data_IF_016141869772
#
_entry.id   IF_016141869772
#
_cell.length_a   1.000
_cell.length_b   1.000
_cell.length_c   1.000
_cell.angle_alpha   90.00
_cell.angle_beta   90.00
_cell.angle_gamma   90.00
#
_symmetry.space_group_name_H-M   'P 1'
#
loop_
_entity.id
_entity.type
_entity.pdbx_description
1 polymer ?
#
# COMPACT_ATOMS: atom_id res chain seq x y z
N UNK A 1 -14.97 -3.18 5.39
CA UNK A 1 -16.03 -2.64 4.67
C UNK A 1 -16.63 -4.12 3.69
N UNK A 2 -15.51 -4.80 3.63
CA UNK A 2 -16.09 -6.59 3.29
C UNK A 2 -17.02 -7.19 4.25
N UNK A 3 -17.57 -6.80 5.34
CA UNK A 3 -18.49 -7.36 6.24
C UNK A 3 -20.19 -6.68 5.87
N UNK A 4 -19.78 -5.70 5.24
CA UNK A 4 -20.90 -4.28 4.94
C UNK A 4 -21.85 -4.80 3.59
N UNK A 5 -20.53 -5.10 2.56
CA UNK A 5 -20.80 -5.39 1.38
C UNK A 5 -21.89 -7.16 1.64
N UNK A 6 -21.04 -7.88 2.05
CA UNK A 6 -21.63 -9.66 2.30
C UNK A 6 -22.62 -9.67 2.83
N UNK A 7 -23.25 -8.37 3.66
CA UNK A 7 -24.60 -8.52 4.79
C UNK A 7 -25.71 -7.46 3.87
N UNK A 8 -25.34 -6.84 3.01
CA UNK A 8 -26.29 -5.66 2.84
C UNK A 8 -26.55 -5.99 1.13
N UNK A 9 -25.57 -6.60 0.68
CA UNK A 9 -25.74 -6.33 -0.89
C UNK A 9 -25.31 -8.02 -1.16
N UNK A 10 -24.79 -9.13 -0.36
CA UNK A 10 -24.91 -9.87 -1.15
C UNK A 10 -23.70 -10.65 -1.71
N UNK A 11 -22.53 -9.45 -1.71
CA UNK A 11 -21.45 -9.45 -2.15
C UNK A 11 -19.87 -9.63 -1.82
N UNK A 12 -19.41 -10.58 -1.91
CA UNK A 12 -17.87 -10.61 -1.38
C UNK A 12 -16.87 -9.98 -2.53
N UNK A 13 -16.22 -8.54 -1.58
CA UNK A 13 -15.79 -8.15 -2.16
C UNK A 13 -13.89 -8.83 -2.14
N UNK A 14 -13.03 -8.10 -3.27
CA UNK A 14 -11.73 -8.54 -3.35
C UNK A 14 -10.81 -7.60 -2.03
N UNK A 15 -10.01 -8.85 -1.46
CA UNK A 15 -9.69 -8.67 -0.26
C UNK A 15 -7.81 -7.79 -1.04
N UNK A 16 -7.94 -6.69 0.57
CA UNK A 16 -6.18 -6.41 -0.12
C UNK A 16 -5.80 -7.40 -0.11
N UNK A 17 -5.50 -8.42 0.79
CA UNK A 17 -4.20 -9.49 0.73
C UNK A 17 -4.83 -10.06 -0.33
N UNK A 18 -5.26 -10.22 -1.24
CA UNK A 18 -5.70 -11.02 -2.74
C UNK A 18 -4.77 -9.67 -3.79
N UNK A 19 -4.37 -8.86 -3.61
CA UNK A 19 -3.51 -7.65 -4.45
C UNK A 19 -2.07 -7.25 -3.91
N UNK A 20 -2.20 -6.98 -2.41
CA UNK A 20 -0.67 -7.07 -2.17
C UNK A 20 -0.11 -7.93 -1.13
N UNK A 21 -0.88 -9.10 -1.24
CA UNK A 21 -0.18 -10.29 -0.25
C UNK A 21 -0.22 -9.92 1.28
N UNK A 22 0.34 -10.94 1.60
CA UNK A 22 -0.12 -11.24 3.31
C UNK A 22 1.53 -11.29 4.03
N UNK A 23 1.36 -10.60 5.45
CA UNK A 23 2.38 -11.00 6.59
C UNK A 23 3.65 -10.27 5.80
N UNK A 24 4.86 -10.79 6.14
CA UNK A 24 6.03 -10.21 5.98
C UNK A 24 6.31 -10.53 4.07
N UNK A 25 5.50 -10.99 3.17
CA UNK A 25 5.86 -10.31 1.95
C UNK A 25 4.38 -9.83 1.72
N UNK A 26 3.57 -8.89 2.26
CA UNK A 26 2.90 -7.82 1.72
C UNK A 26 3.41 -7.12 1.24
N UNK A 27 2.84 -6.31 -0.08
CA UNK A 27 3.79 -5.35 -1.09
C UNK A 27 3.09 -4.03 -0.67
N UNK A 28 3.93 -2.79 -0.59
CA UNK A 28 2.30 -1.49 -0.85
C UNK A 28 1.93 -1.37 -1.54
N UNK A 29 1.14 -0.48 -1.79
CA UNK A 29 -0.28 -0.46 -3.00
C UNK A 29 0.41 0.17 -4.01
N UNK A 30 1.16 1.13 -3.58
CA UNK A 30 2.46 1.86 -4.57
C UNK A 30 2.98 0.86 -5.67
N UNK A 31 3.32 -0.06 -5.45
CA UNK A 31 3.93 -1.54 -6.02
C UNK A 31 2.92 -2.60 -7.00
N UNK A 32 1.40 -1.91 -6.24
CA UNK A 32 1.04 -3.62 -6.84
C UNK A 32 0.46 -2.80 -8.66
N UNK A 33 0.32 -4.05 -9.15
CA UNK A 33 0.12 -3.79 -10.86
C UNK A 33 -1.00 -2.93 -11.07
N UNK A 34 -1.30 -2.61 -12.07
CA UNK A 34 -2.04 -0.83 -11.81
C UNK A 34 -3.68 -1.68 -12.66
N UNK A 35 -3.49 -2.80 -13.43
CA UNK A 35 -4.42 -3.66 -13.50
C UNK A 35 -5.47 -3.98 -12.39
N UNK A 36 -4.78 -4.85 -11.15
CA UNK A 36 -4.93 -5.24 -10.03
C UNK A 36 -5.42 -4.11 -9.48
N UNK A 37 -4.36 -3.12 -8.89
CA UNK A 37 -5.31 -1.82 -8.33
C UNK A 37 -6.27 -1.24 -9.16
N UNK A 38 -6.24 -1.17 -10.14
CA UNK A 38 -7.91 -0.35 -10.28
C UNK A 38 -9.14 -1.44 -10.25
N UNK A 39 -8.98 -2.54 -10.42
CA UNK A 39 -9.82 -3.52 -10.47
C UNK A 39 -10.28 -3.20 -9.03
N UNK A 40 -9.66 -3.38 -7.71
CA UNK A 40 -9.73 -3.09 -6.51
C UNK A 40 -10.31 -2.02 -6.58
N UNK A 41 -9.57 -0.46 -6.71
CA UNK A 41 -10.18 0.32 -6.30
C UNK A 41 -11.55 0.87 -6.77
N UNK A 42 -11.72 0.23 -7.61
CA UNK A 42 -13.15 0.31 -8.27
C UNK A 42 -14.28 -0.27 -7.86
N UNK A 43 -14.22 -1.66 -7.69
CA UNK A 43 -14.60 -2.22 -6.92
C UNK A 43 -15.22 -1.74 -5.21
N UNK A 44 -14.19 -1.18 -4.84
CA UNK A 44 -14.31 -0.35 -3.99
C UNK A 44 -15.06 1.16 -3.77
N UNK A 45 -14.51 1.21 -4.90
CA UNK A 45 -15.86 3.06 -5.20
C UNK A 45 -17.40 2.53 -5.29
N UNK A 46 -17.57 1.51 -6.49
CA UNK A 46 -19.10 0.75 -6.55
C UNK A 46 -19.29 0.10 -5.32
N UNK A 47 -18.55 -0.37 -4.26
CA UNK A 47 -19.66 -0.80 -3.06
C UNK A 47 -19.91 0.32 -2.25
N UNK A 48 -18.70 1.35 -2.32
CA UNK A 48 -19.05 2.55 -1.10
C UNK A 48 -20.30 3.16 -1.96
N UNK A 49 -20.82 3.50 -3.23
CA UNK A 49 -21.99 3.72 -3.86
C UNK A 49 -22.97 3.13 -3.67
N UNK A 50 -23.55 1.99 -4.24
CA UNK A 50 -23.73 0.84 -3.91
C UNK A 50 -24.34 0.85 -2.20
N UNK A 51 -23.40 0.64 -1.28
CA UNK A 51 -24.46 0.39 0.36
C UNK A 51 -24.93 1.40 0.79
N UNK A 52 -24.99 2.78 0.52
CA UNK A 52 -26.02 4.05 0.59
C UNK A 52 -27.54 3.50 0.84
N UNK A 53 -27.54 3.54 -0.93
CA UNK A 53 -28.77 2.99 -1.18
C UNK A 53 -29.31 1.97 -1.07
N UNK A 54 -28.96 1.05 -0.61
CA UNK A 54 -29.00 -0.53 0.31
C UNK A 54 -29.56 0.18 1.79
N UNK A 55 -28.75 1.26 3.02
CA UNK A 55 -29.15 1.03 3.42
C UNK A 55 -30.36 2.38 3.75
N UNK A 56 -29.86 3.45 3.07
CA UNK A 56 -30.97 4.23 3.33
C UNK A 56 -32.78 4.21 3.45
N UNK A 57 -33.26 3.27 2.88
CA UNK A 57 -34.97 2.89 3.29
C UNK A 57 -34.59 2.42 4.84
N UNK A 58 -33.93 1.65 5.07
CA UNK A 58 -33.85 1.50 6.47
C UNK A 58 -33.64 3.08 7.48
N UNK A 59 -32.40 3.61 6.90
CA UNK A 59 -32.67 4.66 7.47
C UNK A 59 -33.68 5.50 8.04
N UNK A 60 -34.15 6.16 6.88
CA UNK A 60 -35.51 6.69 6.50
C UNK A 60 -36.90 6.24 7.55
N UNK A 61 -36.62 5.13 7.57
CA UNK A 61 -37.92 4.14 8.87
C UNK A 61 -37.81 4.74 9.94
N UNK A 62 -36.57 5.29 10.19
CA UNK A 62 -36.17 5.56 12.00
C UNK A 62 -35.64 7.18 11.65
N UNK A 63 -36.58 8.43 11.77
CA UNK A 63 -36.30 9.39 11.39
C UNK A 63 -35.07 9.90 12.45
N UNK A 64 -35.17 9.70 13.67
CA UNK A 64 -33.86 9.77 14.87
C UNK A 64 -32.34 9.63 14.14
N UNK A 65 -32.47 8.43 13.67
CA UNK A 65 -30.91 7.77 13.03
C UNK A 65 -30.41 8.62 11.77
N UNK A 66 -31.91 9.09 10.49
CA UNK A 66 -31.56 10.02 9.61
C UNK A 66 -31.40 11.34 10.15
N UNK A 67 -31.98 11.83 11.20
CA UNK A 67 -31.17 13.17 11.34
C UNK A 67 -29.45 13.51 12.27
N UNK A 68 -29.12 11.83 12.89
CA UNK A 68 -27.29 11.91 12.94
C UNK A 68 -26.49 11.47 12.06
N UNK A 69 -27.03 10.91 10.97
CA UNK A 69 -26.51 10.85 9.65
C UNK A 69 -26.26 12.04 9.01
N UNK A 70 -27.13 12.92 8.84
CA UNK A 70 -27.05 14.13 8.39
C UNK A 70 -26.56 15.08 8.80
N UNK A 71 -26.34 15.17 10.11
CA UNK A 71 -25.08 15.92 10.99
C UNK A 71 -23.43 15.32 10.60
N UNK A 72 -23.54 13.55 10.95
CA UNK A 72 -22.39 13.76 10.36
C UNK A 72 -21.96 13.89 9.41
N UNK A 73 -22.47 13.66 8.21
CA UNK A 73 -22.49 14.15 6.34
C UNK A 73 -22.00 15.64 6.26
N UNK A 74 -22.76 16.62 7.26
CA UNK A 74 -22.01 17.75 7.22
C UNK A 74 -20.92 18.09 7.93
N UNK A 75 -20.75 17.93 8.84
CA UNK A 75 -19.65 18.12 9.59
C UNK A 75 -18.30 16.96 8.46
N UNK A 76 -18.15 16.25 7.79
CA UNK A 76 -17.13 15.78 7.37
C UNK A 76 -16.95 16.39 5.78
N UNK A 77 -18.19 17.24 5.12
CA UNK A 77 -18.10 18.11 3.91
C UNK A 77 -16.73 19.41 4.37
N UNK A 78 -16.62 19.28 5.77
CA UNK A 78 -16.02 21.04 6.25
C UNK A 78 -14.86 20.64 6.91
N UNK A 79 -14.53 18.84 7.39
CA UNK A 79 -13.57 18.61 7.81
C UNK A 79 -12.10 18.94 7.07
N UNK A 80 -11.05 19.65 7.91
CA UNK A 80 -9.37 19.94 6.64
C UNK A 80 -9.27 18.19 6.72
N UNK A 81 -8.35 18.24 5.45
CA UNK A 81 -7.45 16.87 4.93
C UNK A 81 -6.63 16.16 6.18
N UNK A 82 -6.56 15.11 7.01
CA UNK A 82 -5.60 14.39 7.82
C UNK A 82 -4.66 15.04 6.81
N UNK A 83 -3.30 15.41 7.58
CA UNK A 83 -2.04 15.28 6.67
C UNK A 83 -1.42 13.68 6.62
N UNK A 84 -1.33 13.60 5.63
CA UNK A 84 -0.64 11.95 5.15
C UNK A 84 0.30 11.85 6.14
N UNK A 85 0.99 10.64 6.42
CA UNK A 85 1.76 10.02 6.77
C UNK A 85 2.95 10.75 6.03
N UNK A 86 3.64 11.84 7.03
CA UNK A 86 4.88 12.47 6.71
C UNK A 86 6.09 11.69 6.27
N UNK A 87 6.49 10.73 5.46
CA UNK A 87 7.76 10.11 4.76
C UNK A 87 9.01 11.16 5.76
N UNK A 88 9.60 10.63 6.74
CA UNK A 88 10.78 10.88 7.33
C UNK A 88 11.54 10.25 6.36
N UNK A 89 12.32 10.94 5.53
CA UNK A 89 13.38 11.06 4.38
C UNK A 89 14.78 10.65 5.75
N UNK A 90 15.02 8.90 5.87
CA UNK A 90 15.62 8.34 6.84
C UNK A 90 17.04 8.97 5.66
N UNK A 91 17.64 9.89 6.09
CA UNK A 91 19.44 10.78 5.71
C UNK A 91 20.10 9.43 5.59
N UNK A 92 20.78 9.17 4.29
CA UNK A 92 21.29 8.37 3.55
C UNK A 92 22.61 9.07 4.86
N UNK A 93 22.82 7.33 5.80
CA UNK A 93 23.86 7.16 6.36
C UNK A 93 25.12 7.13 5.30
N UNK A 94 26.06 8.36 5.71
CA UNK A 94 27.08 8.20 4.24
C UNK A 94 28.14 6.81 4.81
N UNK A 95 28.75 6.15 3.69
CA UNK A 95 29.61 5.18 3.80
C UNK A 95 30.63 5.73 4.59
N UNK A 96 30.94 5.13 5.81
CA UNK A 96 32.23 5.44 5.97
C UNK A 96 33.68 4.59 5.29
N UNK A 97 34.29 5.71 5.52
CA UNK A 97 35.56 5.58 4.27
C UNK A 97 36.34 4.44 6.08
N UNK A 98 36.43 3.33 6.08
CA UNK A 98 37.53 2.75 6.86
C UNK A 98 39.09 2.06 6.30
N UNK A 99 39.80 2.75 7.03
CA UNK A 99 41.00 2.32 5.95
C UNK A 99 41.87 0.79 6.87
N UNK A 100 41.53 0.28 5.96
CA UNK A 100 42.22 -0.86 6.07
C UNK A 100 43.56 -1.46 5.27
N UNK A 101 44.58 -0.74 6.54
CA UNK A 101 46.08 -0.82 5.58
C UNK A 101 46.41 -2.17 5.97
N UNK A 102 46.17 -3.13 4.38
CA UNK A 102 46.66 -4.40 4.23
C UNK A 102 48.20 -4.29 4.24
N UNK A 103 49.24 -4.59 4.92
CA UNK A 103 50.13 -5.01 4.90
C UNK A 103 50.75 -6.08 3.39
N UNK A 104 51.30 -5.62 2.61
CA UNK A 104 52.12 -5.93 1.61
C UNK A 104 53.50 -6.86 2.28
N UNK A 105 52.71 -8.38 1.61
CA UNK A 105 54.14 -9.32 2.30
C UNK A 105 55.25 -9.13 0.89
N UNK A 106 56.28 -9.19 0.53
CA UNK A 106 57.23 -9.44 -0.68
C UNK A 106 57.13 -10.58 -1.29
N UNK A 107 57.43 -10.32 -2.71
CA UNK A 107 58.73 -11.63 -3.15
C UNK A 107 57.45 -12.92 -3.90
N UNK A 108 56.98 -12.33 -5.18
CA UNK A 108 57.93 -13.22 -6.15
C UNK A 108 57.83 -12.61 -7.58
N UNK A 109 58.79 -12.50 -8.04
CA UNK A 109 58.91 -11.88 -9.72
C UNK A 109 59.26 -13.13 -10.67
N UNK A 110 58.81 -12.93 -11.71
CA UNK A 110 59.26 -13.54 -13.12
C UNK A 110 58.18 -14.67 -13.03
N UNK A 111 57.81 -14.84 -14.41
CA UNK A 111 58.14 -14.67 -15.87
C UNK A 111 56.86 -14.73 -16.94
N UNK A 112 57.34 -13.96 -18.03
CA UNK A 112 56.64 -13.63 -19.42
C UNK A 112 56.39 -15.10 -20.32
N UNK A 113 55.80 -14.57 -21.57
CA UNK A 113 55.34 -15.19 -23.03
C UNK A 113 54.33 -16.64 -22.43
N UNK A 114 53.94 -17.21 -23.46
CA UNK A 114 53.48 -16.65 -24.60
C UNK A 114 52.96 -17.94 -25.50
N UNK A 115 51.71 -17.78 -26.39
CA UNK A 115 51.65 -18.82 -27.32
C UNK A 115 51.16 -19.81 -26.92
N UNK A 116 49.72 -20.10 -28.16
CA UNK A 116 49.06 -21.25 -29.03
C UNK A 116 48.46 -22.49 -28.41
N UNK A 117 47.56 -22.39 -28.91
CA UNK A 117 46.83 -23.74 -30.04
C UNK A 117 47.00 -25.06 -29.38
N UNK A 118 46.05 -25.69 -29.54
CA UNK A 118 45.60 -27.34 -29.53
C UNK A 118 44.53 -27.76 -29.87
#
# INVERSE_FOLDING_TARGET
>A
MDSLALRYLGYSTIKFEDVAGKGAKQIPFSQVGIDEASRYAAEAADITLRLPHALQPQLLAEPALDSVQWRADRHRRTAPAEPGPVRAHAGRAAEGHGAGRAQLQPGFAQAVAGGAVR
#
